data_IF_217743566083
#
_entry.id   IF_217743566083
#
_cell.length_a   1.000
_cell.length_b   1.000
_cell.length_c   1.000
_cell.angle_alpha   90.00
_cell.angle_beta   90.00
_cell.angle_gamma   90.00
#
_symmetry.space_group_name_H-M   'P 1'
#
loop_
_entity.id
_entity.type
_entity.pdbx_description
1 polymer ?
#
# COMPACT_ATOMS: atom_id res chain seq x y z
N UNK A 1 -21.80 7.19 18.53
CA UNK A 1 -20.37 6.68 18.37
C UNK A 1 -20.38 5.44 17.45
N UNK A 2 -19.40 5.54 16.66
CA UNK A 2 -19.17 5.10 15.18
C UNK A 2 -18.27 3.75 15.71
N UNK A 3 -18.32 2.61 14.86
CA UNK A 3 -17.65 1.39 15.15
C UNK A 3 -16.87 1.36 13.44
N UNK A 4 -15.71 0.92 13.86
CA UNK A 4 -15.21 0.20 12.85
C UNK A 4 -14.44 -0.58 12.87
N UNK A 5 -14.98 -1.83 12.16
CA UNK A 5 -14.59 -3.06 11.77
C UNK A 5 -13.33 -3.09 11.09
N UNK A 6 -11.96 -3.46 11.41
CA UNK A 6 -10.75 -3.83 10.26
C UNK A 6 -10.09 -4.98 10.36
N UNK A 7 -10.12 -5.46 8.91
CA UNK A 7 -9.04 -6.71 8.85
C UNK A 7 -8.18 -6.97 8.13
N UNK A 8 -7.66 -7.52 7.84
CA UNK A 8 -6.17 -7.46 7.18
C UNK A 8 -5.87 -9.16 7.63
N UNK A 9 -4.91 -10.00 6.42
CA UNK A 9 -4.81 -10.84 6.13
C UNK A 9 -3.13 -10.75 5.30
N UNK A 10 -2.30 -11.87 6.03
CA UNK A 10 -0.93 -11.78 5.91
C UNK A 10 -0.72 -13.13 5.25
N UNK A 11 0.15 -13.84 4.14
CA UNK A 11 0.08 -15.17 3.85
C UNK A 11 1.38 -15.46 4.27
N UNK A 12 1.32 -15.94 5.59
CA UNK A 12 2.27 -16.81 5.80
C UNK A 12 3.16 -17.81 5.94
N UNK A 13 2.59 -18.96 5.70
CA UNK A 13 3.49 -20.36 5.39
C UNK A 13 2.07 -21.82 4.68
N UNK A 14 1.73 -21.02 3.56
CA UNK A 14 0.99 -21.58 2.89
C UNK A 14 1.52 -20.83 1.67
N UNK A 15 2.51 -21.56 0.62
CA UNK A 15 2.77 -21.21 -0.16
C UNK A 15 2.29 -21.62 -1.89
N UNK A 16 1.13 -21.65 -1.86
CA UNK A 16 -0.20 -21.59 -2.90
C UNK A 16 -0.96 -20.34 -2.34
N UNK A 17 -1.73 -20.00 -3.48
CA UNK A 17 -1.46 -20.05 -4.80
C UNK A 17 -0.22 -19.00 -5.22
N UNK A 18 0.19 -18.33 -3.97
CA UNK A 18 1.03 -17.41 -4.04
C UNK A 18 2.41 -17.25 -3.39
N UNK A 19 3.17 -16.78 -3.55
CA UNK A 19 4.63 -16.66 -1.92
C UNK A 19 4.20 -16.60 -0.81
N UNK A 20 4.46 -16.91 0.07
CA UNK A 20 4.77 -16.64 1.46
C UNK A 20 5.43 -16.48 2.37
N UNK A 21 5.34 -15.00 3.41
CA UNK A 21 6.57 -14.88 4.07
C UNK A 21 7.27 -15.94 4.49
N UNK A 22 7.10 -17.15 4.88
CA UNK A 22 7.82 -17.97 5.49
C UNK A 22 8.93 -18.87 4.23
N UNK A 23 7.97 -18.46 2.90
CA UNK A 23 8.64 -18.79 1.65
C UNK A 23 10.42 -18.20 1.81
N UNK A 24 10.14 -16.68 1.61
CA UNK A 24 10.84 -15.60 1.57
C UNK A 24 12.29 -15.98 2.61
N UNK A 25 11.73 -16.56 3.89
CA UNK A 25 13.29 -16.95 4.88
C UNK A 25 14.18 -17.60 4.66
N UNK A 26 12.88 -19.19 4.41
CA UNK A 26 13.64 -20.16 3.32
C UNK A 26 14.80 -20.06 2.29
N UNK A 27 14.31 -18.83 1.44
CA UNK A 27 15.42 -18.63 0.03
C UNK A 27 16.40 -17.89 0.90
N UNK A 28 15.63 -16.75 1.32
CA UNK A 28 17.01 -15.80 1.87
C UNK A 28 18.00 -16.76 2.99
N UNK A 29 17.70 -17.89 3.21
CA UNK A 29 18.29 -18.52 4.51
C UNK A 29 19.75 -19.44 3.33
N UNK A 30 18.67 -20.22 2.57
CA UNK A 30 19.74 -20.69 1.41
C UNK A 30 20.41 -20.02 0.44
N UNK A 31 20.40 -18.75 0.17
CA UNK A 31 20.95 -17.74 -0.55
C UNK A 31 22.14 -17.75 0.54
N UNK A 32 22.11 -17.06 1.53
CA UNK A 32 22.89 -16.36 2.66
C UNK A 32 23.54 -17.14 3.30
N UNK A 33 23.38 -18.58 3.02
CA UNK A 33 23.58 -19.17 4.30
C UNK A 33 23.21 -18.81 5.75
N UNK A 34 22.15 -18.23 5.90
CA UNK A 34 21.53 -17.81 6.89
C UNK A 34 20.71 -18.69 8.22
N UNK A 35 20.23 -18.40 9.12
CA UNK A 35 19.65 -18.98 10.27
C UNK A 35 18.45 -18.13 10.94
N UNK A 36 17.65 -17.66 9.90
CA UNK A 36 16.62 -17.14 10.55
C UNK A 36 15.45 -18.15 11.04
N UNK A 37 15.08 -17.75 12.13
CA UNK A 37 13.78 -18.87 12.40
C UNK A 37 12.57 -18.54 11.25
N UNK A 38 11.84 -19.98 11.25
CA UNK A 38 10.63 -19.38 10.59
C UNK A 38 9.82 -18.36 11.36
N UNK A 39 8.73 -18.27 10.88
CA UNK A 39 7.49 -16.98 11.32
C UNK A 39 6.37 -17.82 11.80
N UNK A 40 6.01 -18.07 13.59
CA UNK A 40 4.66 -18.76 13.83
C UNK A 40 3.36 -17.67 13.71
N UNK A 41 2.53 -17.79 14.05
CA UNK A 41 1.06 -17.08 13.65
C UNK A 41 1.05 -15.87 14.77
N UNK A 42 1.69 -16.95 16.16
CA UNK A 42 1.35 -16.13 17.55
C UNK A 42 2.02 -15.27 16.93
N UNK A 43 3.35 -15.02 17.08
CA UNK A 43 4.53 -14.33 16.95
C UNK A 43 4.25 -13.04 15.69
N UNK A 44 3.89 -13.36 14.82
CA UNK A 44 3.31 -12.77 13.86
C UNK A 44 2.08 -11.76 14.12
N UNK A 45 1.10 -12.22 14.66
CA UNK A 45 0.03 -11.53 15.17
C UNK A 45 0.28 -10.68 16.23
N UNK A 46 1.46 -10.98 17.39
CA UNK A 46 1.39 -9.59 18.16
C UNK A 46 2.62 -9.17 17.42
N UNK A 47 3.23 -9.33 16.54
CA UNK A 47 4.18 -8.14 16.20
C UNK A 47 3.10 -7.16 15.57
N UNK A 48 2.19 -7.48 14.38
CA UNK A 48 1.02 -6.74 14.50
C UNK A 48 0.15 -5.82 15.35
N UNK A 49 0.09 -6.45 16.40
CA UNK A 49 -1.07 -5.59 17.04
C UNK A 49 0.13 -4.85 17.61
N UNK A 50 0.99 -5.18 18.35
CA UNK A 50 2.24 -4.46 18.71
C UNK A 50 2.33 -3.01 17.99
N UNK A 51 2.61 -3.17 16.47
CA UNK A 51 3.37 -2.30 15.94
C UNK A 51 2.03 -1.47 15.65
N UNK A 52 0.58 -1.60 15.52
CA UNK A 52 -0.85 -0.90 15.35
C UNK A 52 -0.58 -0.05 16.22
N UNK A 53 -0.74 -0.56 17.70
CA UNK A 53 -1.12 0.17 18.78
C UNK A 53 0.67 1.61 19.09
N UNK A 54 1.33 0.85 18.64
CA UNK A 54 2.75 2.02 18.68
C UNK A 54 2.07 3.38 17.48
N UNK A 55 1.53 2.50 16.27
CA UNK A 55 1.73 3.78 15.33
C UNK A 55 0.55 4.58 15.94
N UNK A 56 -0.41 3.69 16.47
CA UNK A 56 -1.90 4.28 17.18
C UNK A 56 -1.71 5.27 18.12
N UNK A 57 -0.81 5.17 19.34
CA UNK A 57 -0.61 5.88 20.25
C UNK A 57 0.41 7.51 19.62
N UNK A 58 1.53 7.18 18.64
CA UNK A 58 2.13 7.91 18.19
C UNK A 58 1.11 9.03 17.44
N UNK A 59 0.23 8.58 16.95
CA UNK A 59 -0.72 9.47 16.25
C UNK A 59 -1.18 10.20 17.08
N UNK A 60 -1.91 9.61 18.13
CA UNK A 60 -2.97 9.92 19.04
C UNK A 60 -2.19 11.21 20.01
N UNK A 61 -1.52 10.95 20.45
CA UNK A 61 -0.23 11.36 21.57
C UNK A 61 0.85 11.98 21.29
N UNK A 62 1.15 11.89 20.19
CA UNK A 62 2.67 12.75 19.79
C UNK A 62 2.23 14.23 19.06
N UNK A 63 3.69 14.84 18.96
CA UNK A 63 3.42 16.55 18.25
C UNK A 63 2.73 16.37 17.17
N UNK A 64 3.01 15.50 16.54
CA UNK A 64 3.27 15.46 14.50
C UNK A 64 1.87 14.97 14.04
N UNK A 65 0.91 14.25 14.74
CA UNK A 65 -0.19 13.76 14.64
C UNK A 65 -0.01 12.71 13.32
N UNK A 66 -1.22 13.16 12.23
CA UNK A 66 -0.61 12.43 11.35
C UNK A 66 0.37 12.71 10.34
N UNK A 67 1.25 13.68 10.72
CA UNK A 67 2.60 13.63 9.48
C UNK A 67 3.80 12.48 9.83
N UNK A 68 3.30 12.11 11.22
CA UNK A 68 4.16 10.56 11.28
C UNK A 68 3.93 9.25 10.45
N UNK A 69 2.35 9.32 10.53
CA UNK A 69 2.00 8.43 9.85
C UNK A 69 2.18 8.11 8.59
N UNK A 70 1.84 9.82 7.62
CA UNK A 70 2.83 10.19 5.85
C UNK A 70 3.79 9.87 5.97
N UNK A 71 5.19 10.02 6.99
CA UNK A 71 6.50 9.80 6.64
C UNK A 71 6.85 8.21 6.89
N UNK A 72 5.90 7.75 7.49
CA UNK A 72 6.07 6.38 7.62
C UNK A 72 5.18 5.74 6.31
N UNK A 73 4.13 6.13 5.61
CA UNK A 73 3.13 5.52 4.41
C UNK A 73 4.70 5.95 3.38
N UNK A 74 5.23 7.06 3.37
CA UNK A 74 5.73 7.30 2.26
C UNK A 74 7.57 6.60 2.10
N UNK A 75 8.03 6.29 3.33
CA UNK A 75 9.23 5.44 3.82
C UNK A 75 8.87 4.03 3.01
N UNK A 76 7.68 3.22 2.89
CA UNK A 76 7.13 1.76 2.00
C UNK A 76 6.65 2.28 1.19
N UNK A 77 6.42 3.52 0.61
CA UNK A 77 5.65 3.52 -0.58
C UNK A 77 6.17 2.98 -1.76
N UNK A 78 5.42 2.24 -2.48
CA UNK A 78 6.15 1.30 -3.79
C UNK A 78 6.18 1.80 -5.22
N UNK A 79 5.02 2.78 -4.96
CA UNK A 79 4.38 3.29 -6.28
C UNK A 79 4.48 4.62 -6.93
N UNK A 80 6.16 5.12 -6.34
CA UNK A 80 6.42 6.20 -6.73
C UNK A 80 7.36 6.15 -7.79
N UNK A 81 6.87 7.14 -9.18
CA UNK A 81 6.85 6.77 -10.27
C UNK A 81 6.98 5.90 -11.49
N UNK A 82 5.65 5.43 -10.58
CA UNK A 82 5.02 4.27 -11.08
C UNK A 82 3.81 5.17 -12.25
N UNK A 83 4.21 4.61 -14.26
CA UNK A 83 3.56 4.57 -14.54
C UNK A 83 1.78 4.14 -15.06
N UNK A 84 1.15 5.24 -14.84
CA UNK A 84 0.17 4.65 -14.88
C UNK A 84 -1.04 5.21 -16.02
N UNK A 85 -1.91 4.36 -16.64
CA UNK A 85 -3.16 4.55 -17.34
C UNK A 85 -4.41 5.54 -16.73
N UNK A 86 -4.78 6.32 -17.19
CA UNK A 86 -5.57 7.28 -16.76
C UNK A 86 -6.57 7.63 -17.87
N UNK A 87 -8.10 6.82 -17.83
CA UNK A 87 -9.12 7.11 -19.28
C UNK A 87 -9.99 7.80 -18.47
N UNK A 88 -10.33 9.14 -19.31
CA UNK A 88 -11.59 9.83 -18.87
C UNK A 88 -13.02 9.68 -19.23
N UNK A 89 -14.31 9.82 -18.65
CA UNK A 89 -14.95 9.86 -18.78
C UNK A 89 -16.00 9.75 -20.41
N UNK A 90 -14.93 10.95 -20.62
CA UNK A 90 -15.38 10.49 -22.64
C UNK A 90 -14.42 8.79 -23.07
N UNK A 91 -13.51 8.27 -22.45
CA UNK A 91 -12.93 7.35 -23.36
C UNK A 91 -11.67 7.62 -23.44
N UNK A 92 -11.22 8.65 -23.54
CA UNK A 92 -9.67 8.96 -23.78
C UNK A 92 -8.98 8.49 -22.54
N UNK A 93 -8.04 7.94 -23.17
CA UNK A 93 -6.19 7.55 -22.58
C UNK A 93 -5.27 8.39 -22.36
N UNK A 94 -4.96 8.88 -21.01
CA UNK A 94 -3.60 9.56 -21.04
C UNK A 94 -2.99 8.73 -20.06
N UNK A 95 -1.30 8.63 -20.28
CA UNK A 95 -0.38 8.41 -19.49
C UNK A 95 -0.19 9.63 -18.47
N UNK A 96 0.07 8.97 -16.82
CA UNK A 96 0.25 9.84 -16.08
C UNK A 96 1.32 9.13 -14.88
N UNK A 97 2.48 9.83 -13.87
CA UNK A 97 3.24 9.23 -13.34
C UNK A 97 2.56 9.27 -12.07
N UNK A 98 2.81 8.49 -11.22
CA UNK A 98 1.97 8.83 -9.43
C UNK A 98 3.33 9.40 -8.82
N UNK A 99 2.74 10.45 -8.33
CA UNK A 99 3.77 11.42 -7.33
C UNK A 99 3.44 11.17 -5.53
N UNK A 100 2.41 10.39 -5.70
CA UNK A 100 1.97 10.42 -4.01
C UNK A 100 0.57 10.31 -3.74
N UNK A 101 0.45 10.69 -2.86
CA UNK A 101 -1.20 11.18 -1.87
C UNK A 101 -1.60 12.36 -1.84
N UNK A 102 -3.10 13.02 -2.03
CA UNK A 102 -3.08 14.00 -1.32
C UNK A 102 -3.37 14.00 -0.07
N UNK A 103 -4.08 15.56 0.38
CA UNK A 103 -4.28 15.46 1.73
C UNK A 103 -5.74 14.73 2.63
N UNK A 104 -6.57 14.21 1.39
CA UNK A 104 -7.84 13.18 1.54
C UNK A 104 -7.66 11.37 1.13
N UNK A 105 -6.13 11.60 0.71
CA UNK A 105 -5.11 10.49 0.63
C UNK A 105 -5.77 9.61 -0.84
N UNK A 106 -6.42 10.16 -1.91
CA UNK A 106 -6.61 10.08 -3.18
C UNK A 106 -5.19 9.76 -3.53
N UNK A 107 -5.02 9.12 -4.67
CA UNK A 107 -3.58 9.14 -5.82
C UNK A 107 -3.25 10.47 -6.57
N UNK A 108 -2.09 11.31 -6.28
CA UNK A 108 -1.85 12.07 -6.94
C UNK A 108 -1.21 11.74 -8.40
N UNK A 109 -1.64 11.89 -9.10
CA UNK A 109 -0.55 11.81 -10.38
C UNK A 109 0.18 13.06 -11.28
N UNK A 110 0.83 12.70 -12.05
CA UNK A 110 1.83 14.03 -12.94
C UNK A 110 1.46 13.53 -14.58
N UNK A 111 0.90 14.19 -15.69
CA UNK A 111 1.18 13.91 -16.75
C UNK A 111 2.30 15.06 -17.35
N UNK A 112 3.09 14.49 -18.49
CA UNK A 112 4.58 15.40 -18.74
C UNK A 112 4.07 16.99 -19.09
N UNK A 113 4.66 18.00 -18.32
CA UNK A 113 4.17 18.84 -18.80
C UNK A 113 2.99 19.49 -18.22
N UNK A 114 2.23 18.82 -17.45
CA UNK A 114 0.89 18.95 -16.44
C UNK A 114 0.91 19.19 -15.16
N UNK A 115 -0.40 19.91 -14.12
CA UNK A 115 0.03 20.29 -13.30
C UNK A 115 -0.35 18.98 -12.21
N UNK A 116 0.10 18.62 -11.42
CA UNK A 116 -0.21 17.39 -10.67
C UNK A 116 -1.87 17.91 -10.43
N UNK A 117 -2.56 16.12 -10.68
CA UNK A 117 -3.89 15.86 -10.30
C UNK A 117 -4.64 15.00 -9.36
N UNK A 118 -5.14 15.05 -8.52
CA UNK A 118 -5.85 13.72 -7.54
C UNK A 118 -6.92 12.92 -8.55
N UNK A 119 -6.70 11.83 -8.68
CA UNK A 119 -7.56 10.58 -8.57
C UNK A 119 -8.18 10.05 -8.16
N UNK A 120 -9.73 10.54 -8.15
CA UNK A 120 -11.17 10.36 -7.66
C UNK A 120 -11.00 8.91 -7.38
N UNK A 121 -11.59 7.86 -6.37
CA UNK A 121 -12.36 6.34 -6.73
C UNK A 121 -13.56 6.39 -7.19
N UNK A 122 -14.17 7.91 -7.42
CA UNK A 122 -15.68 8.13 -7.92
C UNK A 122 -15.22 8.00 -9.24
N UNK A 123 -16.06 6.53 -9.76
CA UNK A 123 -15.67 6.05 -11.15
C UNK A 123 -14.38 5.93 -11.76
N UNK A 124 -13.30 4.94 -10.85
CA UNK A 124 -12.40 4.78 -10.93
C UNK A 124 -11.96 3.67 -10.21
N UNK A 125 -11.07 2.84 -10.76
CA UNK A 125 -10.79 1.40 -10.16
C UNK A 125 -9.09 1.62 -10.64
N UNK A 126 -8.36 1.13 -9.55
CA UNK A 126 -6.76 0.73 -9.97
C UNK A 126 -6.44 -0.40 -10.11
N UNK A 127 -6.51 -1.08 -10.97
CA UNK A 127 -5.78 -2.41 -11.26
C UNK A 127 -4.45 -2.18 -10.74
N UNK A 128 -3.73 -3.16 -9.75
CA UNK A 128 -2.24 -2.75 -9.41
C UNK A 128 -1.20 -3.52 -10.31
N UNK A 129 -1.80 -4.43 -10.95
CA UNK A 129 -1.16 -5.76 -11.78
C UNK A 129 -1.29 -5.27 -13.38
N UNK A 130 -2.18 -4.02 -13.68
CA UNK A 130 -2.15 -4.01 -14.94
C UNK A 130 -1.16 -2.15 -14.98
N UNK A 131 -1.28 -1.82 -13.77
CA UNK A 131 -0.89 -0.56 -13.64
C UNK A 131 -2.14 0.60 -14.47
N UNK A 132 -3.26 0.15 -14.14
CA UNK A 132 -4.27 1.06 -14.86
C UNK A 132 -5.47 1.17 -14.16
N UNK A 133 -5.38 2.79 -14.26
CA UNK A 133 -6.64 2.98 -13.75
C UNK A 133 -8.02 3.47 -14.58
N UNK A 134 -8.73 2.74 -13.90
CA UNK A 134 -9.99 2.80 -14.68
C UNK A 134 -11.06 3.20 -14.85
N UNK A 135 -12.08 3.69 -15.24
CA UNK A 135 -13.27 3.82 -14.88
C UNK A 135 -14.35 3.27 -14.56
N UNK A 136 -15.27 3.15 -13.22
CA UNK A 136 -16.13 2.22 -12.99
C UNK A 136 -17.09 2.73 -13.86
N UNK A 137 -17.96 1.74 -14.62
CA UNK A 137 -18.69 1.55 -15.23
C UNK A 137 -19.93 1.51 -14.32
N UNK A 138 -21.32 2.34 -14.07
CA UNK A 138 -22.18 1.83 -13.54
C UNK A 138 -22.92 1.38 -14.87
#
# INVERSE_FOLDING_TARGET
MAVCNIGCGINLDNSNPTLCLNDLIREFNTQTSGKLPLLRYEKILALIFNEIERIFRRVQEGSHGLEYFYELYYKFWLHSGVEVGIVDEKGDQRTAKVIGIDEYGYLKVQTDGKRAESVHPDGNSFDMLKGLILPKNH
#
